data_IF_297262925173
#
_entry.id   IF_297262925173
#
_cell.length_a   1.000
_cell.length_b   1.000
_cell.length_c   1.000
_cell.angle_alpha   90.00
_cell.angle_beta   90.00
_cell.angle_gamma   90.00
#
_symmetry.space_group_name_H-M   'P 1'
#
loop_
_entity.id
_entity.type
_entity.pdbx_description
1 polymer ?
#
# COMPACT_ATOMS: atom_id res chain seq x y z
N UNK A 1 3.26 10.48 15.89
CA UNK A 1 1.89 10.03 16.94
C UNK A 1 2.55 8.71 16.47
N UNK A 2 2.58 7.07 16.23
CA UNK A 2 2.50 5.82 16.93
C UNK A 2 3.47 6.08 18.22
N UNK A 3 4.01 6.88 18.52
CA UNK A 3 5.09 6.64 19.86
C UNK A 3 3.69 7.67 20.84
N UNK A 4 3.04 8.28 20.80
CA UNK A 4 2.61 8.89 21.72
C UNK A 4 1.41 8.44 21.74
N UNK A 5 0.75 7.64 20.97
CA UNK A 5 -0.47 6.59 21.00
C UNK A 5 -0.30 5.43 21.88
N UNK A 6 1.09 4.92 21.52
CA UNK A 6 1.58 4.05 22.69
C UNK A 6 2.07 4.35 23.74
N UNK A 7 2.02 5.83 24.45
CA UNK A 7 2.15 6.07 25.44
C UNK A 7 1.09 6.84 26.40
N UNK A 8 0.38 6.70 25.67
CA UNK A 8 -1.07 8.11 26.16
C UNK A 8 -2.03 6.75 25.61
N UNK A 9 -2.42 5.78 24.91
CA UNK A 9 -3.38 5.03 25.15
C UNK A 9 -4.51 6.04 23.80
N UNK A 10 -3.71 7.05 23.17
CA UNK A 10 -5.41 7.66 22.20
C UNK A 10 -4.66 8.02 20.70
N UNK A 11 -5.75 7.77 20.17
CA UNK A 11 -5.67 8.26 18.65
C UNK A 11 -6.21 9.65 18.40
N UNK A 12 -5.56 10.27 17.54
CA UNK A 12 -6.54 11.31 16.64
C UNK A 12 -6.80 11.29 15.56
N UNK A 13 -7.96 11.74 14.48
CA UNK A 13 -8.22 11.18 13.59
C UNK A 13 -7.20 12.13 12.50
N UNK A 14 -6.25 12.96 12.46
CA UNK A 14 -4.84 12.41 12.25
C UNK A 14 -4.00 11.70 11.92
N UNK A 15 -4.29 10.99 12.62
CA UNK A 15 -3.29 9.19 12.73
C UNK A 15 -3.85 8.72 11.26
N UNK A 16 -5.35 8.55 11.06
CA UNK A 16 -5.94 8.10 10.28
C UNK A 16 -5.62 8.83 8.52
N UNK A 17 -5.42 10.00 8.69
CA UNK A 17 -4.91 10.57 7.50
C UNK A 17 -4.01 10.11 6.98
N UNK A 18 -2.66 10.20 8.26
CA UNK A 18 -1.41 9.89 7.82
C UNK A 18 -1.09 8.83 7.48
N UNK A 19 -1.90 7.58 8.02
CA UNK A 19 -1.74 6.38 7.88
C UNK A 19 -1.97 6.18 6.55
N UNK A 20 -3.15 6.59 6.04
CA UNK A 20 -3.97 6.51 4.46
C UNK A 20 -2.95 7.00 3.45
N UNK A 21 -1.45 8.17 3.72
CA UNK A 21 -1.02 8.38 3.47
C UNK A 21 0.39 6.95 2.44
N UNK A 22 0.19 6.15 3.32
CA UNK A 22 1.59 5.08 3.54
C UNK A 22 0.97 3.92 2.85
N UNK A 23 -0.68 4.02 2.38
CA UNK A 23 -0.64 3.07 0.94
C UNK A 23 -1.47 3.36 -0.24
N UNK A 24 -1.22 4.69 -0.42
CA UNK A 24 -1.63 5.67 -1.40
C UNK A 24 -1.54 5.02 -2.72
N UNK A 25 -1.30 4.95 -3.79
CA UNK A 25 -1.56 4.57 -5.02
C UNK A 25 -0.69 5.91 -5.66
N UNK A 26 0.18 5.54 -5.92
CA UNK A 26 1.77 6.72 -6.75
C UNK A 26 2.03 5.82 -7.88
N UNK A 27 1.58 6.83 -8.60
CA UNK A 27 1.38 6.44 -10.65
C UNK A 27 3.03 6.13 -10.75
N UNK A 28 3.80 6.89 -10.12
CA UNK A 28 5.44 7.61 -10.57
C UNK A 28 6.47 6.50 -10.02
N UNK A 29 7.11 5.67 -10.83
CA UNK A 29 7.84 4.80 -10.45
C UNK A 29 9.02 5.41 -9.80
N UNK A 30 9.89 4.82 -8.82
CA UNK A 30 11.14 5.45 -8.31
C UNK A 30 12.50 4.61 -9.03
N UNK A 31 11.70 4.38 -9.99
CA UNK A 31 13.08 3.64 -10.34
C UNK A 31 13.04 4.11 -12.73
N UNK A 32 13.89 4.09 -13.01
CA UNK A 32 13.91 4.11 -14.51
C UNK A 32 13.10 2.57 -14.93
N UNK A 33 12.88 2.88 -16.18
CA UNK A 33 12.23 2.38 -17.04
C UNK A 33 12.93 0.74 -17.52
N UNK A 34 13.97 0.69 -17.22
CA UNK A 34 15.11 -0.44 -17.76
C UNK A 34 15.48 -1.40 -16.46
N UNK A 35 15.42 -0.66 -15.31
CA UNK A 35 15.14 -1.58 -14.01
C UNK A 35 13.35 -1.95 -13.66
N UNK A 36 12.75 -1.01 -14.16
CA UNK A 36 11.51 -1.84 -13.84
C UNK A 36 10.98 -3.14 -14.99
N UNK A 37 11.83 -2.93 -16.25
CA UNK A 37 11.54 -4.14 -16.74
C UNK A 37 12.17 -5.19 -16.63
N UNK A 38 13.66 -5.42 -16.32
CA UNK A 38 14.24 -6.13 -15.42
C UNK A 38 13.36 -7.42 -13.98
N UNK A 39 13.06 -6.24 -13.21
CA UNK A 39 12.30 -6.51 -12.20
C UNK A 39 10.74 -7.63 -12.55
N UNK A 40 10.31 -6.49 -13.30
CA UNK A 40 8.90 -7.41 -14.28
C UNK A 40 8.91 -8.63 -14.99
N UNK A 41 10.24 -9.18 -15.29
CA UNK A 41 10.14 -10.04 -16.20
C UNK A 41 11.16 -10.79 -15.78
N UNK A 42 11.63 -10.96 -14.40
CA UNK A 42 12.17 -11.70 -13.29
C UNK A 42 10.88 -11.96 -12.62
N UNK A 43 10.17 -10.93 -11.82
CA UNK A 43 8.88 -11.36 -11.52
C UNK A 43 8.09 -10.71 -11.25
N UNK A 44 6.49 -10.28 -11.80
CA UNK A 44 5.66 -9.21 -11.28
C UNK A 44 5.61 -8.67 -9.89
N UNK A 45 5.56 -9.80 -9.01
CA UNK A 45 5.65 -8.87 -7.70
C UNK A 45 7.00 -8.26 -7.17
N UNK A 46 7.63 -8.69 -7.30
CA UNK A 46 9.24 -8.31 -7.28
C UNK A 46 9.56 -6.25 -7.69
N UNK A 47 8.65 -6.42 -9.46
CA UNK A 47 8.37 -5.15 -9.38
C UNK A 47 7.45 -4.23 -9.26
N UNK A 48 6.18 -5.26 -8.53
CA UNK A 48 5.35 -4.35 -7.39
C UNK A 48 5.48 -3.45 -6.23
N UNK A 49 6.37 -4.28 -5.76
CA UNK A 49 7.04 -4.14 -4.38
C UNK A 49 7.72 -3.05 -4.38
N UNK A 50 9.24 -3.19 -5.37
CA UNK A 50 10.21 -2.57 -5.41
C UNK A 50 10.20 -0.93 -6.20
N UNK A 51 9.75 -1.17 -7.24
CA UNK A 51 9.56 0.28 -8.05
C UNK A 51 8.69 1.40 -7.79
N UNK A 52 7.67 1.13 -6.69
CA UNK A 52 6.47 1.91 -6.32
C UNK A 52 6.47 2.69 -4.92
N UNK A 53 6.33 3.88 -5.20
CA UNK A 53 6.28 4.56 -3.44
C UNK A 53 5.34 4.38 -2.25
N UNK A 54 5.88 3.23 -1.54
CA UNK A 54 5.05 2.43 -0.16
C UNK A 54 4.13 1.55 -0.52
N UNK A 55 3.78 0.39 0.20
CA UNK A 55 3.00 -0.50 -0.32
C UNK A 55 1.65 0.12 -0.17
N UNK A 56 1.29 0.11 -1.36
CA UNK A 56 -0.17 0.60 -1.90
C UNK A 56 -0.94 -0.89 -1.69
N UNK A 57 -2.05 -0.51 -2.02
CA UNK A 57 -3.32 -0.92 -1.62
C UNK A 57 -3.33 -2.41 -2.67
N UNK A 58 -3.01 -3.49 -2.91
CA UNK A 58 -3.74 -4.28 -3.92
C UNK A 58 -4.76 -4.76 -4.29
N UNK A 59 -5.58 -5.34 -3.33
CA UNK A 59 -6.77 -5.07 -3.04
C UNK A 59 -7.53 -4.87 -1.66
N UNK A 60 -9.20 -4.39 -1.68
CA UNK A 60 -9.88 -4.70 -0.66
C UNK A 60 -10.84 -5.69 -0.85
N UNK A 61 -11.06 -6.48 0.11
CA UNK A 61 -11.93 -7.27 -0.39
C UNK A 61 -12.95 -7.13 0.49
N UNK A 62 -14.55 -6.63 0.16
CA UNK A 62 -15.41 -6.57 1.28
C UNK A 62 -15.94 -7.95 1.51
N UNK A 63 -16.64 -7.73 2.54
CA UNK A 63 -17.75 -9.14 2.95
C UNK A 63 -18.70 -9.68 2.00
N UNK A 64 -19.29 -10.53 1.66
CA UNK A 64 -20.54 -11.54 1.12
C UNK A 64 -20.95 -12.47 2.01
N UNK A 65 -22.84 -12.16 2.11
CA UNK A 65 -23.26 -13.57 3.11
C UNK A 65 -22.84 -14.53 2.10
N UNK A 66 -23.06 -14.10 0.97
CA UNK A 66 -23.53 -15.29 -0.02
C UNK A 66 -22.19 -15.00 -1.42
N UNK A 67 -21.52 -15.88 -1.90
CA UNK A 67 -19.99 -15.79 -2.74
C UNK A 67 -20.34 -16.27 -3.95
N UNK A 68 -21.51 -16.95 -3.94
CA UNK A 68 -22.36 -17.46 -5.35
C UNK A 68 -23.72 -16.31 -6.15
N UNK A 69 -23.96 -15.52 -4.94
CA UNK A 69 -24.90 -14.66 -5.59
C UNK A 69 -24.38 -13.10 -5.55
N UNK A 70 -22.58 -12.50 -5.90
CA UNK A 70 -22.86 -11.70 -6.28
C UNK A 70 -22.14 -11.64 -7.52
#
# INVERSE_FOLDING_TARGET
MIKRAEAQGELTDAFVQEAQETFRWHREANVDASLYHRLHDAHRLIADVVCFKGPHINHLTPRTLDIDAV
#
